data_IF_107049433847
#
_entry.id   IF_107049433847
#
_cell.length_a   1.000
_cell.length_b   1.000
_cell.length_c   1.000
_cell.angle_alpha   90.00
_cell.angle_beta   90.00
_cell.angle_gamma   90.00
#
_symmetry.space_group_name_H-M   'P 1'
#
loop_
_entity.id
_entity.type
_entity.pdbx_description
1 polymer ?
#
# COMPACT_ATOMS: atom_id res chain seq x y z
N UNK A 1 -21.73 -2.03 -21.25
CA UNK A 1 -22.56 -2.05 -19.85
C UNK A 1 -23.33 -1.07 -19.74
N UNK A 2 -24.31 -1.12 -18.86
CA UNK A 2 -25.57 0.09 -18.79
C UNK A 2 -24.91 1.51 -18.69
N UNK A 3 -23.61 1.66 -17.96
CA UNK A 3 -22.83 2.66 -17.54
C UNK A 3 -21.95 3.54 -18.73
N UNK A 4 -22.41 2.70 -19.70
CA UNK A 4 -21.59 3.59 -20.97
C UNK A 4 -19.92 2.72 -21.43
N UNK A 5 -19.78 1.71 -20.00
CA UNK A 5 -18.27 0.99 -20.37
C UNK A 5 -18.02 0.24 -21.15
N UNK A 6 -17.13 -0.20 -21.98
CA UNK A 6 -16.69 -0.89 -23.08
C UNK A 6 -15.65 -1.91 -21.97
N UNK A 7 -15.86 -3.06 -22.20
CA UNK A 7 -14.88 -4.13 -22.10
C UNK A 7 -14.26 -4.73 -22.96
N UNK A 8 -13.02 -4.41 -22.90
CA UNK A 8 -12.02 -4.90 -23.79
C UNK A 8 -11.36 -6.20 -23.89
N UNK A 9 -10.54 -7.20 -24.74
CA UNK A 9 -10.03 -8.40 -24.25
C UNK A 9 -8.93 -8.16 -23.71
N UNK A 10 -8.03 -7.42 -23.98
CA UNK A 10 -6.82 -7.59 -23.54
C UNK A 10 -6.09 -6.03 -23.01
N UNK A 11 -5.44 -6.07 -22.17
CA UNK A 11 -4.52 -5.19 -21.85
C UNK A 11 -3.98 -3.99 -22.64
N UNK A 12 -3.29 -4.79 -23.70
CA UNK A 12 -2.87 -4.00 -24.93
C UNK A 12 -3.56 -3.08 -25.59
N UNK A 13 -4.73 -3.53 -25.54
CA UNK A 13 -6.06 -2.79 -26.18
C UNK A 13 -6.43 -2.01 -25.58
N UNK A 14 -6.35 -2.26 -24.04
CA UNK A 14 -6.66 -0.42 -23.22
C UNK A 14 -5.32 0.49 -23.04
N UNK A 15 -4.30 0.17 -23.39
CA UNK A 15 -3.28 0.70 -23.05
C UNK A 15 -3.25 1.48 -24.71
N UNK A 16 -3.78 0.77 -25.42
CA UNK A 16 -3.41 1.48 -27.30
C UNK A 16 -4.23 2.98 -27.20
N UNK A 17 -5.83 2.39 -26.46
CA UNK A 17 -6.68 3.43 -26.94
C UNK A 17 -7.05 4.41 -25.47
N UNK A 18 -6.57 3.71 -24.66
CA UNK A 18 -7.07 5.08 -23.34
C UNK A 18 -5.84 5.85 -22.94
N UNK A 19 -6.54 7.43 -23.10
CA UNK A 19 -5.15 8.59 -22.85
C UNK A 19 -4.94 8.61 -21.24
N UNK A 20 -5.87 7.99 -20.29
CA UNK A 20 -5.44 7.78 -19.11
C UNK A 20 -5.76 6.44 -18.88
N UNK A 21 -4.42 5.56 -17.98
CA UNK A 21 -4.68 4.24 -17.14
C UNK A 21 -5.05 4.70 -16.19
N UNK A 22 -6.22 4.24 -15.53
CA UNK A 22 -6.24 3.90 -14.15
C UNK A 22 -6.32 2.38 -13.81
N UNK A 23 -5.58 2.08 -12.79
CA UNK A 23 -5.09 1.06 -12.10
C UNK A 23 -4.85 0.73 -10.94
N UNK A 24 -4.82 0.10 -10.27
CA UNK A 24 -4.44 0.06 -8.33
C UNK A 24 -2.96 -0.57 -8.29
N UNK A 25 -2.32 -1.26 -8.87
CA UNK A 25 -1.03 -2.29 -8.36
C UNK A 25 0.07 -1.10 -9.70
N UNK A 26 1.21 -1.39 -9.61
CA UNK A 26 2.31 -1.16 -9.76
C UNK A 26 2.20 -1.43 -11.51
N UNK A 27 2.26 -0.59 -12.45
CA UNK A 27 2.94 -0.79 -13.91
C UNK A 27 4.12 -2.15 -13.90
N UNK A 28 3.77 -3.40 -14.86
CA UNK A 28 4.65 -4.06 -14.50
C UNK A 28 5.45 -3.82 -15.95
N UNK A 29 6.99 -4.38 -15.68
CA UNK A 29 7.91 -3.81 -17.29
C UNK A 29 7.07 -4.13 -18.16
N UNK A 30 6.38 -4.91 -18.97
CA UNK A 30 5.82 -5.05 -20.13
C UNK A 30 4.02 -4.62 -20.26
N UNK A 31 3.86 -3.60 -18.96
CA UNK A 31 2.65 -2.60 -19.36
C UNK A 31 4.01 -1.30 -19.05
N UNK A 32 4.79 -1.28 -19.02
CA UNK A 32 5.41 0.09 -18.45
C UNK A 32 6.31 0.36 -20.55
N UNK A 33 6.06 -1.10 -21.25
CA UNK A 33 6.29 -1.30 -23.01
C UNK A 33 5.34 -0.45 -23.28
N UNK A 34 4.04 -0.58 -23.14
CA UNK A 34 3.13 -0.34 -23.41
C UNK A 34 2.53 1.55 -23.43
N UNK A 35 3.13 1.99 -22.47
CA UNK A 35 2.66 3.71 -22.40
C UNK A 35 3.38 3.69 -23.39
N UNK A 36 3.03 5.61 -23.72
CA UNK A 36 3.09 6.51 -24.82
C UNK A 36 3.55 7.74 -24.36
N UNK A 37 4.26 8.63 -25.12
CA UNK A 37 4.25 9.93 -24.88
C UNK A 37 2.48 10.67 -24.99
N UNK A 38 2.70 11.19 -23.52
CA UNK A 38 1.63 12.45 -23.60
C UNK A 38 0.18 11.58 -22.47
N UNK A 39 0.39 10.22 -22.60
CA UNK A 39 -0.55 8.97 -21.62
C UNK A 39 -0.64 9.43 -20.56
N UNK A 40 -1.35 9.35 -19.48
CA UNK A 40 -1.89 9.91 -18.42
C UNK A 40 -1.62 8.21 -17.25
N UNK A 41 -1.00 8.00 -16.75
CA UNK A 41 -1.06 6.94 -15.32
C UNK A 41 -1.09 7.25 -14.30
N UNK A 42 -2.07 6.56 -13.89
CA UNK A 42 -2.63 6.80 -12.22
C UNK A 42 -2.77 5.61 -11.72
N UNK A 43 -2.15 5.47 -10.44
CA UNK A 43 -1.80 4.10 -9.86
C UNK A 43 -1.25 4.35 -8.49
N UNK A 44 -0.72 3.17 -7.82
CA UNK A 44 0.50 3.45 -7.01
C UNK A 44 1.60 3.07 -7.68
N UNK A 45 2.57 4.01 -7.40
CA UNK A 45 3.94 3.52 -8.06
C UNK A 45 4.93 3.10 -7.03
N UNK A 46 5.32 3.53 -6.14
CA UNK A 46 5.97 2.67 -4.88
C UNK A 46 7.82 2.62 -5.87
N UNK A 47 7.73 4.13 -6.21
CA UNK A 47 9.10 4.37 -6.85
C UNK A 47 10.06 4.15 -5.77
N UNK A 48 10.60 4.13 -4.53
CA UNK A 48 11.41 3.97 -4.51
C UNK A 48 12.66 2.63 -4.31
N UNK A 49 11.87 1.69 -3.91
CA UNK A 49 12.65 0.24 -3.79
C UNK A 49 12.71 -0.18 -5.39
N UNK A 50 11.76 0.26 -6.12
CA UNK A 50 11.76 -0.19 -7.69
C UNK A 50 12.86 0.96 -8.75
N UNK A 51 13.86 1.21 -9.01
CA UNK A 51 14.90 2.31 -9.81
C UNK A 51 14.31 1.64 -11.30
N UNK A 52 14.34 0.82 -11.31
CA UNK A 52 13.86 0.05 -12.94
C UNK A 52 12.39 0.33 -13.42
N UNK A 53 11.64 0.51 -12.57
CA UNK A 53 10.00 0.95 -12.13
C UNK A 53 10.60 2.34 -13.33
N UNK A 54 10.98 3.05 -12.45
CA UNK A 54 11.54 4.26 -12.49
C UNK A 54 11.56 4.91 -13.81
N UNK A 55 13.08 4.19 -14.01
CA UNK A 55 13.72 4.39 -15.55
C UNK A 55 12.50 4.10 -16.11
N UNK A 56 11.59 3.31 -16.47
CA UNK A 56 11.14 2.78 -17.52
C UNK A 56 9.97 3.54 -18.10
N UNK A 57 9.20 3.86 -16.87
CA UNK A 57 8.41 5.39 -16.55
C UNK A 57 8.99 6.87 -17.11
N UNK A 58 10.06 7.21 -17.09
CA UNK A 58 10.90 7.94 -17.51
C UNK A 58 11.06 7.84 -18.86
N UNK A 59 11.77 6.67 -19.80
CA UNK A 59 12.02 5.97 -20.98
C UNK A 59 10.47 6.04 -21.81
N UNK A 60 9.09 6.10 -21.20
CA UNK A 60 7.91 5.74 -21.73
C UNK A 60 7.17 7.38 -21.96
N UNK A 61 8.14 8.11 -21.19
CA UNK A 61 7.29 9.91 -21.51
C UNK A 61 5.60 10.11 -21.21
N UNK A 62 5.34 8.99 -20.38
CA UNK A 62 4.30 9.25 -19.72
C UNK A 62 4.19 10.34 -18.54
N UNK A 63 3.09 10.56 -18.17
CA UNK A 63 2.37 11.32 -17.38
C UNK A 63 1.71 10.84 -15.88
N UNK A 64 2.95 10.13 -15.24
CA UNK A 64 2.93 9.08 -13.94
C UNK A 64 2.73 9.94 -12.75
N UNK A 65 1.11 9.95 -12.29
CA UNK A 65 0.70 9.79 -11.31
C UNK A 65 0.75 9.17 -9.98
N UNK A 66 1.02 9.06 -8.60
CA UNK A 66 1.07 8.17 -7.56
C UNK A 66 0.10 8.41 -6.92
N UNK A 67 -0.50 7.59 -6.39
CA UNK A 67 -1.67 7.90 -5.71
C UNK A 67 -1.27 8.34 -4.03
N UNK A 68 -0.02 7.81 -3.68
CA UNK A 68 0.62 7.77 -3.11
C UNK A 68 1.29 9.06 -2.21
N UNK A 69 1.14 9.82 -3.27
CA UNK A 69 1.51 11.49 -3.76
C UNK A 69 0.74 12.34 -3.47
N UNK A 70 -0.90 11.93 -3.65
CA UNK A 70 -1.95 12.69 -4.12
C UNK A 70 -1.93 13.15 -2.58
N UNK A 71 -2.56 14.40 -2.02
CA UNK A 71 -2.86 15.29 -1.24
C UNK A 71 -4.15 15.94 -1.42
N UNK A 72 -4.97 16.06 -0.36
CA UNK A 72 -6.31 17.01 0.13
C UNK A 72 -5.80 18.30 0.25
N UNK A 73 -6.10 19.41 0.39
CA UNK A 73 -6.12 20.69 0.99
C UNK A 73 -5.20 20.89 2.31
N UNK A 74 -5.72 19.96 3.08
CA UNK A 74 -4.77 20.14 4.37
C UNK A 74 -3.69 19.51 4.43
N UNK A 75 -2.99 19.02 3.62
CA UNK A 75 -2.28 18.44 3.39
C UNK A 75 -1.70 16.97 3.68
N UNK A 76 -3.30 16.18 4.08
CA UNK A 76 -3.22 14.64 4.37
C UNK A 76 -3.26 13.85 2.91
N UNK A 77 -3.04 12.20 3.12
CA UNK A 77 -2.95 11.28 1.84
C UNK A 77 -4.47 10.81 1.92
N UNK A 78 -5.37 11.10 1.09
CA UNK A 78 -6.37 10.42 1.04
C UNK A 78 -6.52 9.46 0.60
N UNK A 79 -5.41 8.76 -0.44
CA UNK A 79 -5.37 7.80 -1.51
C UNK A 79 -4.14 6.89 -0.40
N UNK A 80 -3.52 7.21 0.60
CA UNK A 80 -2.38 6.45 1.24
C UNK A 80 -3.56 6.03 2.87
N UNK A 81 -3.70 6.98 3.06
CA UNK A 81 -3.83 6.97 4.89
C UNK A 81 -5.09 5.72 5.10
N UNK A 82 -5.85 5.07 3.87
CA UNK A 82 -6.25 4.08 4.55
C UNK A 82 -5.66 2.59 4.37
N UNK A 83 -5.21 2.58 3.76
CA UNK A 83 -3.72 1.65 3.77
C UNK A 83 -3.05 1.38 5.07
N UNK A 84 -3.08 2.57 5.22
CA UNK A 84 -1.63 2.84 6.34
C UNK A 84 -2.60 2.75 7.99
N UNK A 85 -4.02 2.83 8.04
CA UNK A 85 -4.89 1.89 9.01
C UNK A 85 -4.90 0.98 9.30
N UNK A 86 -4.96 0.16 7.91
CA UNK A 86 -5.15 -1.08 7.73
C UNK A 86 -3.52 -2.04 8.50
N UNK A 87 -2.90 -1.16 7.70
CA UNK A 87 -1.18 -2.07 8.76
C UNK A 87 -1.08 -1.79 9.67
N UNK A 88 -0.89 -0.50 10.20
CA UNK A 88 -1.35 -0.47 11.95
C UNK A 88 -1.80 -1.35 12.52
N UNK A 89 -3.38 -1.91 12.04
CA UNK A 89 -4.04 -2.46 12.74
C UNK A 89 -3.14 -4.24 12.93
N UNK A 90 -2.78 -4.34 11.18
CA UNK A 90 -2.19 -5.77 11.09
C UNK A 90 -1.28 -5.74 11.67
N UNK A 91 -0.49 -5.18 12.15
CA UNK A 91 1.24 -4.95 12.62
C UNK A 91 1.09 -5.44 13.74
N UNK A 92 -0.03 -5.27 14.79
CA UNK A 92 0.03 -6.07 16.27
C UNK A 92 -0.17 -7.57 16.37
N UNK A 93 -1.35 -7.82 14.95
CA UNK A 93 -1.49 -9.08 15.18
C UNK A 93 -0.23 -10.06 14.22
N UNK A 94 0.22 -9.19 13.37
CA UNK A 94 0.93 -10.45 13.01
C UNK A 94 2.19 -10.36 13.87
N UNK A 95 2.26 -9.35 14.58
CA UNK A 95 3.51 -9.00 15.90
C UNK A 95 3.20 -10.21 16.94
N UNK A 96 1.62 -10.42 16.97
CA UNK A 96 1.49 -11.31 18.26
C UNK A 96 1.23 -13.26 17.46
N UNK A 97 1.37 -13.29 16.27
CA UNK A 97 1.37 -14.44 15.58
C UNK A 97 2.92 -15.09 15.72
N UNK A 98 3.64 -13.98 15.66
CA UNK A 98 5.14 -14.32 15.32
C UNK A 98 5.82 -13.94 16.89
N UNK A 99 5.25 -13.87 18.41
CA UNK A 99 5.16 -14.22 19.64
C UNK A 99 5.12 -15.48 19.84
N UNK A 100 4.55 -16.19 18.95
CA UNK A 100 3.77 -17.87 19.82
C UNK A 100 5.05 -19.06 19.49
N UNK A 101 4.93 -20.09 19.99
CA UNK A 101 6.20 -20.65 19.90
C UNK A 101 6.16 -21.96 18.69
N UNK A 102 4.64 -21.94 18.43
CA UNK A 102 4.65 -22.30 16.91
C UNK A 102 5.50 -21.54 15.70
N UNK A 103 5.29 -20.55 16.13
CA UNK A 103 5.79 -19.95 14.95
C UNK A 103 6.99 -19.26 15.42
N UNK A 104 7.67 -19.86 16.02
CA UNK A 104 9.65 -19.49 16.28
C UNK A 104 9.82 -18.37 17.39
N UNK A 105 8.47 -18.22 17.61
CA UNK A 105 8.41 -16.94 18.95
C UNK A 105 8.75 -17.55 20.40
N UNK A 106 8.74 -16.63 21.13
CA UNK A 106 9.09 -16.65 22.94
C UNK A 106 8.36 -16.96 23.87
N UNK A 107 7.15 -17.02 22.89
CA UNK A 107 5.81 -17.76 23.89
C UNK A 107 5.35 -16.33 24.62
N UNK A 108 5.38 -15.53 24.71
CA UNK A 108 5.05 -14.60 25.06
C UNK A 108 3.56 -14.03 24.67
N UNK A 109 2.48 -14.24 25.71
CA UNK A 109 1.36 -13.74 25.16
C UNK A 109 1.30 -12.22 25.50
N UNK A 110 0.66 -11.46 24.56
CA UNK A 110 0.72 -10.07 24.34
C UNK A 110 0.04 -9.18 25.03
N UNK A 111 -1.09 -9.56 25.61
CA UNK A 111 -1.82 -8.68 26.64
C UNK A 111 -1.53 -9.40 28.34
N UNK A 112 -0.59 -10.60 28.41
CA UNK A 112 -0.63 -11.11 29.46
C UNK A 112 -1.88 -11.70 30.02
N UNK A 113 -1.52 -12.85 31.27
CA UNK A 113 -3.10 -12.93 32.02
C UNK A 113 -2.88 -12.76 33.99
N UNK A 114 -3.97 -12.96 34.43
CA UNK A 114 -3.34 -12.82 35.95
C UNK A 114 -1.98 -13.33 36.63
N UNK A 115 -1.03 -12.81 36.80
CA UNK A 115 -0.03 -13.67 37.38
C UNK A 115 1.10 -13.32 36.07
N UNK A 116 0.68 -13.29 34.87
CA UNK A 116 1.80 -13.22 33.97
C UNK A 116 1.86 -11.49 33.55
N UNK A 117 2.85 -11.09 33.07
CA UNK A 117 2.63 -9.32 32.94
C UNK A 117 2.56 -9.42 31.14
N UNK A 118 2.04 -8.44 30.55
CA UNK A 118 2.02 -8.15 29.33
C UNK A 118 3.20 -8.31 28.67
N UNK A 119 3.12 -8.55 27.15
CA UNK A 119 4.60 -8.15 26.47
C UNK A 119 5.01 -6.55 26.48
N UNK A 120 6.12 -6.14 25.99
CA UNK A 120 6.56 -4.78 26.01
C UNK A 120 6.21 -4.54 24.29
N UNK A 121 5.72 -3.67 24.20
CA UNK A 121 5.36 -3.08 22.05
C UNK A 121 6.17 -1.77 22.52
N UNK A 122 6.90 -1.70 21.43
CA UNK A 122 7.79 -0.25 21.03
C UNK A 122 7.39 0.29 19.63
N UNK A 123 6.45 0.90 19.56
CA UNK A 123 5.98 1.79 18.35
C UNK A 123 7.01 3.04 17.68
N UNK A 124 7.52 2.72 16.90
CA UNK A 124 8.09 4.31 16.05
C UNK A 124 7.70 4.70 15.29
N UNK A 125 7.36 5.88 15.20
CA UNK A 125 6.47 7.25 14.80
C UNK A 125 5.36 7.21 15.24
N UNK A 126 4.58 7.75 15.46
CA UNK A 126 3.07 8.39 15.50
C UNK A 126 2.29 8.92 14.19
N UNK A 127 2.60 8.54 13.24
CA UNK A 127 1.80 9.01 11.80
C UNK A 127 0.44 7.83 11.85
N UNK A 128 -0.41 7.96 10.67
CA UNK A 128 -1.49 6.87 10.57
C UNK A 128 -1.41 5.50 10.97
N UNK A 129 -0.28 4.78 10.34
CA UNK A 129 -0.19 3.33 11.03
C UNK A 129 0.46 3.14 12.17
N UNK A 130 1.58 4.19 12.74
CA UNK A 130 1.74 4.11 14.69
C UNK A 130 0.52 4.22 15.29
N UNK A 131 -0.12 5.62 14.97
CA UNK A 131 -1.43 5.26 15.92
C UNK A 131 -2.35 4.67 15.96
N UNK A 132 -2.99 4.07 14.71
CA UNK A 132 -3.51 2.39 14.58
C UNK A 132 -2.85 1.20 15.82
N UNK A 133 -1.95 1.69 15.04
CA UNK A 133 -1.10 0.03 16.46
C UNK A 133 -1.18 -0.02 17.28
N UNK A 134 -0.59 1.50 18.11
CA UNK A 134 -0.90 1.88 19.41
C UNK A 134 -2.60 1.52 19.84
N UNK A 135 -3.37 1.99 19.05
CA UNK A 135 -4.74 1.88 19.61
C UNK A 135 -5.18 0.11 19.65
N UNK A 136 -4.52 -1.03 18.80
CA UNK A 136 -4.92 -2.16 18.78
C UNK A 136 -4.05 -2.65 19.92
N UNK A 137 -2.68 -2.04 20.04
CA UNK A 137 -1.71 -2.70 21.33
C UNK A 137 -2.61 -2.19 23.03
N UNK A 138 -3.22 -1.12 22.79
CA UNK A 138 -3.53 -0.93 23.96
C UNK A 138 -4.78 -1.59 24.87
N UNK A 139 -5.71 -2.07 23.05
CA UNK A 139 -7.22 -2.59 23.71
C UNK A 139 -6.94 -4.14 23.33
N UNK A 140 -5.59 -4.82 23.49
CA UNK A 140 -5.31 -6.30 23.89
C UNK A 140 -4.72 -6.42 25.54
N UNK A 141 -5.03 -5.60 26.01
CA UNK A 141 -4.08 -5.39 27.47
C UNK A 141 -5.49 -6.16 28.17
#
# INVERSE_FOLDING_TARGET
LASGAEIVATATEVFARADMIVKVKEPQPAECAMLREGQVLFTYLHLAPDPGQARLLCESGCTAIAYETVTDKDGGLPLLAPMSEVAGRMSIQVGTAALQMGAGGRGVLLGGVPGVPPARVIILGGGVAGSQAARIAIAGR
#
